data_IF_732929707508
#
_entry.id   IF_732929707508
#
_cell.length_a   1.000
_cell.length_b   1.000
_cell.length_c   1.000
_cell.angle_alpha   90.00
_cell.angle_beta   90.00
_cell.angle_gamma   90.00
#
_symmetry.space_group_name_H-M   'P 1'
#
loop_
_entity.id
_entity.type
_entity.pdbx_description
1 polymer ?
#
# COMPACT_ATOMS: atom_id res chain seq x y z
N UNK A 1 -11.37 22.20 -5.63
CA UNK A 1 -10.53 22.32 -5.20
C UNK A 1 -9.95 21.76 -4.12
N UNK A 2 -9.17 20.23 -3.90
CA UNK A 2 -9.00 19.69 -2.79
C UNK A 2 -7.79 20.60 -2.18
N UNK A 3 -8.33 20.43 -0.32
CA UNK A 3 -7.17 21.22 0.33
C UNK A 3 -6.42 20.06 0.67
N UNK A 4 -4.90 20.08 0.63
CA UNK A 4 -3.87 19.00 1.15
C UNK A 4 -3.87 19.45 2.44
N UNK A 5 -3.73 18.04 3.53
CA UNK A 5 -3.43 17.95 4.38
C UNK A 5 -1.99 18.52 5.56
N UNK A 6 -1.95 19.08 6.62
CA UNK A 6 -0.72 19.67 6.84
C UNK A 6 0.32 18.93 6.43
N UNK A 7 0.14 17.72 6.67
CA UNK A 7 1.03 16.41 6.67
C UNK A 7 1.78 16.30 5.19
N UNK A 8 1.32 16.62 4.14
CA UNK A 8 1.57 16.52 2.75
C UNK A 8 2.48 17.93 2.66
N UNK A 9 1.98 19.07 3.28
CA UNK A 9 2.64 20.50 2.97
C UNK A 9 3.90 19.86 3.66
N UNK A 10 4.29 19.51 4.80
CA UNK A 10 5.81 19.61 5.50
C UNK A 10 6.55 18.39 4.57
N UNK A 11 5.81 17.39 3.70
CA UNK A 11 6.96 16.47 2.73
C UNK A 11 7.20 17.20 1.57
N UNK A 12 6.30 18.16 1.40
CA UNK A 12 6.22 18.55 0.00
C UNK A 12 7.44 20.25 0.39
N UNK A 13 7.51 20.60 1.37
CA UNK A 13 8.39 21.90 1.71
C UNK A 13 9.71 21.35 2.02
N UNK A 14 9.95 19.80 2.84
CA UNK A 14 10.87 18.94 3.05
C UNK A 14 11.85 18.71 1.82
N UNK A 15 11.22 19.12 0.79
CA UNK A 15 12.32 18.34 -0.29
C UNK A 15 12.26 19.72 -1.65
N UNK A 16 11.63 20.87 -1.26
CA UNK A 16 11.74 22.12 -1.68
C UNK A 16 12.96 22.25 -2.24
N UNK A 17 13.54 22.49 -3.75
CA UNK A 17 14.69 23.03 -4.02
C UNK A 17 15.82 21.88 -4.24
N UNK A 18 15.78 20.76 -3.92
CA UNK A 18 16.68 19.13 -3.70
C UNK A 18 16.34 18.87 -5.09
N UNK A 19 15.48 18.87 -5.86
CA UNK A 19 14.84 18.20 -7.17
C UNK A 19 14.45 18.93 -7.91
N UNK A 20 14.72 18.77 -9.28
CA UNK A 20 13.93 19.61 -10.20
C UNK A 20 12.17 19.74 -10.27
N UNK A 21 11.79 18.28 -9.74
CA UNK A 21 10.25 18.09 -9.69
C UNK A 21 9.77 18.67 -8.12
N UNK A 22 8.85 18.41 -7.86
CA UNK A 22 8.26 18.73 -6.66
C UNK A 22 8.71 17.39 -5.64
N UNK A 23 8.76 16.29 -6.06
CA UNK A 23 9.28 15.33 -5.05
C UNK A 23 10.48 14.51 -6.22
N UNK A 24 11.41 13.76 -5.55
CA UNK A 24 12.27 13.06 -6.33
C UNK A 24 11.06 11.91 -7.09
N UNK A 25 11.55 11.64 -8.29
CA UNK A 25 11.08 10.46 -9.39
C UNK A 25 11.77 9.18 -9.12
N UNK A 26 10.38 8.46 -8.57
CA UNK A 26 10.66 7.06 -8.21
C UNK A 26 9.71 6.20 -9.28
N UNK A 27 9.86 5.28 -9.39
CA UNK A 27 9.11 4.13 -10.52
C UNK A 27 8.01 3.61 -9.53
N UNK A 28 7.00 3.23 -9.89
CA UNK A 28 5.58 2.27 -9.14
C UNK A 28 5.81 1.14 -8.99
N UNK A 29 6.78 0.27 -9.30
CA UNK A 29 8.08 -1.15 -8.77
C UNK A 29 8.20 -0.62 -7.29
N UNK A 30 9.10 0.40 -7.41
CA UNK A 30 10.13 0.42 -6.26
C UNK A 30 9.30 1.33 -5.48
N UNK A 31 8.17 2.21 -6.11
CA UNK A 31 7.04 2.92 -4.80
C UNK A 31 6.14 2.09 -4.23
N UNK A 32 5.72 0.45 -4.81
CA UNK A 32 5.49 -0.37 -3.99
C UNK A 32 6.06 -1.51 -2.93
N UNK A 33 7.58 -1.86 -3.65
CA UNK A 33 8.54 -2.11 -2.92
C UNK A 33 8.73 -1.34 -1.29
N UNK A 34 9.18 0.12 -1.79
CA UNK A 34 9.40 0.58 -0.54
C UNK A 34 8.07 0.56 0.87
N UNK A 35 7.06 0.68 -0.06
CA UNK A 35 5.45 0.19 0.78
C UNK A 35 5.91 -0.70 1.75
N UNK A 36 6.07 -1.97 1.02
CA UNK A 36 5.81 -3.02 1.81
C UNK A 36 6.61 -2.92 2.92
N UNK A 37 8.06 -2.70 2.85
CA UNK A 37 9.11 -2.60 3.13
C UNK A 37 8.87 -1.95 4.55
N UNK A 38 8.01 -0.53 4.36
CA UNK A 38 7.91 0.25 5.22
C UNK A 38 6.60 -0.42 6.01
N UNK A 39 5.74 -1.00 5.49
CA UNK A 39 4.31 -1.82 6.13
C UNK A 39 5.58 -2.95 7.13
N UNK A 40 6.19 -3.85 6.39
CA UNK A 40 6.91 -4.79 7.51
C UNK A 40 7.84 -4.64 8.86
N UNK A 41 7.93 -2.95 8.20
CA UNK A 41 8.73 -2.05 9.78
C UNK A 41 7.95 -1.56 10.76
N UNK A 42 6.76 -1.79 10.34
CA UNK A 42 5.33 -1.59 11.55
C UNK A 42 4.71 -2.41 11.65
N UNK A 43 5.62 -3.75 12.15
CA UNK A 43 4.93 -5.07 12.01
C UNK A 43 3.33 -5.41 11.77
N UNK A 44 3.28 -4.84 10.52
CA UNK A 44 1.88 -5.09 9.72
C UNK A 44 2.00 -6.79 8.94
N UNK A 45 2.57 -7.40 10.00
CA UNK A 45 2.76 -8.91 9.79
C UNK A 45 1.38 -9.71 9.72
N UNK A 46 0.08 -9.15 10.49
CA UNK A 46 -0.85 -9.66 10.65
C UNK A 46 -1.60 -10.75 9.43
N UNK A 47 -1.52 -12.14 9.35
CA UNK A 47 -1.97 -12.86 8.05
C UNK A 47 -3.43 -12.68 8.30
N UNK A 48 -3.74 -12.56 6.39
CA UNK A 48 -5.11 -12.25 5.99
C UNK A 48 -5.32 -13.65 5.10
N UNK A 49 -6.12 -13.88 5.93
CA UNK A 49 -6.84 -15.36 4.71
C UNK A 49 -7.93 -14.84 3.50
N UNK A 50 -7.11 -14.78 2.55
CA UNK A 50 -7.42 -14.21 1.27
C UNK A 50 -8.50 -15.64 0.71
N UNK A 51 -9.84 -15.30 0.37
CA UNK A 51 -11.06 -16.35 -0.06
C UNK A 51 -11.94 -15.73 -1.03
N UNK A 52 -12.09 -17.03 -2.12
CA UNK A 52 -12.43 -16.47 -3.47
C UNK A 52 -13.55 -17.39 -3.72
N UNK A 53 -14.51 -17.47 -3.75
CA UNK A 53 -15.96 -18.32 -4.95
C UNK A 53 -15.42 -18.62 -6.22
N UNK A 54 -15.17 -20.02 -6.35
CA UNK A 54 -15.52 -20.57 -7.63
C UNK A 54 -15.96 -21.88 -8.11
N UNK A 55 -17.13 -21.52 -9.09
CA UNK A 55 -18.36 -22.04 -9.15
C UNK A 55 -18.87 -22.55 -7.79
N UNK A 56 -19.41 -21.56 -6.63
CA UNK A 56 -19.94 -22.29 -5.58
C UNK A 56 -19.52 -22.56 -4.66
N UNK A 57 -17.84 -22.60 -4.19
CA UNK A 57 -17.03 -23.45 -3.65
C UNK A 57 -16.29 -22.05 -3.05
N UNK A 58 -15.61 -22.19 -1.55
CA UNK A 58 -14.98 -21.00 -0.92
C UNK A 58 -13.65 -21.70 -1.07
N UNK A 59 -12.78 -21.18 -2.00
CA UNK A 59 -11.74 -21.35 -2.28
C UNK A 59 -10.30 -20.36 -1.32
N UNK A 60 -9.51 -20.73 -0.69
CA UNK A 60 -8.27 -19.94 0.06
C UNK A 60 -7.07 -19.77 -0.72
N UNK A 61 -7.16 -18.80 -0.98
CA UNK A 61 -5.68 -18.25 -1.80
C UNK A 61 -4.71 -17.98 -1.00
N UNK A 62 -3.45 -18.93 -0.89
CA UNK A 62 -2.41 -18.93 -0.37
C UNK A 62 -0.90 -18.13 -1.12
N UNK A 63 -0.23 -17.41 -0.01
CA UNK A 63 1.06 -16.87 -0.75
C UNK A 63 1.89 -17.76 -1.51
N UNK A 64 1.99 -18.61 -0.80
CA UNK A 64 2.85 -19.98 -1.19
C UNK A 64 1.50 -21.23 -1.06
N UNK A 65 1.24 -21.69 -2.18
CA UNK A 65 0.37 -23.28 -2.51
C UNK A 65 1.43 -23.89 -1.88
N UNK A 66 2.76 -24.52 -2.04
CA UNK A 66 3.09 -25.64 -1.46
C UNK A 66 3.66 -25.84 0.23
N UNK A 67 4.07 -24.22 0.62
CA UNK A 67 3.76 -24.73 2.05
C UNK A 67 2.86 -23.69 2.47
N UNK A 68 1.54 -23.37 2.13
CA UNK A 68 0.11 -22.71 2.70
C UNK A 68 0.54 -21.54 3.74
N UNK A 69 1.39 -21.22 3.09
CA UNK A 69 1.37 -19.27 3.57
C UNK A 69 0.40 -18.63 3.06
N UNK A 70 -0.31 -17.47 4.26
CA UNK A 70 -1.12 -17.02 3.52
C UNK A 70 -0.28 -15.66 3.47
N UNK A 71 -1.10 -14.87 3.17
CA UNK A 71 -1.15 -13.70 2.47
C UNK A 71 -1.07 -12.23 3.79
N UNK A 72 0.22 -11.87 4.34
CA UNK A 72 0.31 -10.84 5.13
C UNK A 72 -0.46 -9.53 4.37
N UNK A 73 -0.57 -8.37 5.65
CA UNK A 73 -1.55 -7.06 5.28
C UNK A 73 -0.06 -6.51 4.63
N UNK A 74 1.14 -6.37 4.88
CA UNK A 74 2.22 -5.85 3.78
C UNK A 74 2.29 -6.40 3.06
N UNK A 75 1.76 -7.53 2.36
CA UNK A 75 2.35 -8.02 1.03
C UNK A 75 0.72 -7.46 0.24
N UNK A 76 0.00 -6.93 0.89
CA UNK A 76 -1.71 -6.72 0.26
C UNK A 76 -1.44 -5.10 0.11
N UNK A 77 -0.45 -4.22 0.27
CA UNK A 77 -0.39 -3.13 0.40
C UNK A 77 0.27 -2.55 -0.91
N UNK A 78 -0.32 -1.69 -1.84
CA UNK A 78 -0.18 -1.28 -2.93
C UNK A 78 -0.21 -0.10 -3.30
N UNK A 79 0.39 0.84 -4.18
CA UNK A 79 0.08 2.46 -4.11
C UNK A 79 -1.96 2.51 -4.55
N UNK A 80 -2.10 1.51 -5.66
CA UNK A 80 -3.55 0.98 -5.84
C UNK A 80 -4.25 1.39 -4.57
N UNK A 81 -4.64 0.49 -3.61
CA UNK A 81 -5.11 -0.36 -2.52
C UNK A 81 -5.03 1.12 -1.80
N UNK A 82 -3.36 1.94 -1.25
CA UNK A 82 -3.69 2.90 -0.86
C UNK A 82 -4.56 4.14 -1.34
N UNK A 83 -4.68 4.60 -2.13
CA UNK A 83 -5.35 5.08 -3.13
C UNK A 83 -7.02 5.17 -3.12
N UNK A 84 -7.64 3.81 -2.75
CA UNK A 84 -8.87 3.54 -2.53
C UNK A 84 -9.02 4.16 -1.12
N UNK A 85 -7.92 3.43 -0.39
CA UNK A 85 -8.20 3.98 1.05
C UNK A 85 -7.84 5.76 1.06
N UNK A 86 -6.98 6.08 0.88
CA UNK A 86 -7.08 7.77 0.67
C UNK A 86 -8.49 8.15 0.24
N UNK A 87 -8.98 7.61 -0.79
CA UNK A 87 -10.36 8.27 -1.28
C UNK A 87 -11.30 8.21 -0.13
N UNK A 88 -11.77 6.74 0.11
CA UNK A 88 -12.32 6.26 1.75
C UNK A 88 -12.33 7.56 2.89
N UNK A 89 -11.33 7.50 3.42
CA UNK A 89 -10.87 8.32 4.12
C UNK A 89 -11.22 9.31 4.45
N UNK A 90 -11.25 10.64 3.12
CA UNK A 90 -11.38 11.20 2.70
C UNK A 90 -12.90 11.80 2.23
N UNK A 91 -13.36 11.03 2.06
CA UNK A 91 -14.88 10.50 2.10
C UNK A 91 -15.95 10.66 3.24
N UNK A 92 -15.13 10.15 4.16
CA UNK A 92 -15.50 9.58 5.82
C UNK A 92 -15.86 11.01 6.30
#
# INVERSE_FOLDING_TARGET
MMKLPDYSVEIIEKYKGDYPTLLPTISDVKLNKYLKELAAALDWDKPIIKRRERRGEEVIIYKDTIQKTHFQLCDLITTHTMRRTAITTISL
#
